data_IF_318370061275
#
_entry.id   IF_318370061275
#
_cell.length_a   1.000
_cell.length_b   1.000
_cell.length_c   1.000
_cell.angle_alpha   90.00
_cell.angle_beta   90.00
_cell.angle_gamma   90.00
#
_symmetry.space_group_name_H-M   'P 1'
#
loop_
_entity.id
_entity.type
_entity.pdbx_description
1 polymer ?
#
# COMPACT_ATOMS: atom_id res chain seq x y z
N UNK A 1 -33.50 0.30 39.60
CA UNK A 1 -32.22 -0.07 40.31
C UNK A 1 -31.86 -1.46 39.49
N UNK A 2 -30.58 -0.74 38.17
CA UNK A 2 -29.96 -2.19 37.76
C UNK A 2 -28.70 -1.66 37.11
N UNK A 3 -27.89 -1.58 37.74
CA UNK A 3 -26.32 -1.18 37.02
C UNK A 3 -25.65 -1.84 35.83
N UNK A 4 -25.34 -0.69 35.16
CA UNK A 4 -24.88 -1.00 33.56
C UNK A 4 -23.26 -0.46 33.95
N UNK A 5 -22.71 -1.98 34.09
CA UNK A 5 -21.03 -2.01 33.88
C UNK A 5 -20.27 -1.23 32.94
N UNK A 6 -19.88 -0.28 33.41
CA UNK A 6 -18.56 0.17 32.29
C UNK A 6 -17.39 -0.95 32.18
N UNK A 7 -18.20 -0.86 30.64
CA UNK A 7 -16.53 -1.68 30.25
C UNK A 7 -15.59 -0.93 29.80
N UNK A 8 -13.94 -0.27 30.53
CA UNK A 8 -13.18 0.64 29.69
C UNK A 8 -13.02 -0.37 28.83
N UNK A 9 -12.75 0.50 27.64
CA UNK A 9 -11.92 0.53 26.53
C UNK A 9 -10.77 -0.27 26.85
N UNK A 10 -10.18 -1.38 26.18
CA UNK A 10 -9.10 -1.94 26.37
C UNK A 10 -8.54 -1.32 24.27
N UNK A 11 -7.73 -0.83 25.20
CA UNK A 11 -6.63 -0.38 23.97
C UNK A 11 -5.31 -1.44 23.70
N UNK A 12 -6.02 -2.41 22.38
CA UNK A 12 -4.92 -2.88 21.73
C UNK A 12 -3.63 -2.41 21.16
N UNK A 13 -2.81 -2.53 21.81
CA UNK A 13 -1.11 -1.82 21.61
C UNK A 13 -0.95 -3.29 20.05
N UNK A 14 -0.57 -2.59 18.99
CA UNK A 14 -0.31 -3.17 18.21
C UNK A 14 1.63 -3.11 18.56
N UNK A 15 1.26 -4.92 18.37
CA UNK A 15 2.66 -5.37 18.98
C UNK A 15 3.49 -5.90 17.74
N UNK A 16 4.68 -5.08 17.42
CA UNK A 16 5.74 -5.08 16.46
C UNK A 16 6.50 -6.04 16.65
N UNK A 17 5.92 -7.42 15.71
CA UNK A 17 7.01 -8.40 15.54
C UNK A 17 7.07 -8.61 14.15
N UNK A 18 7.90 -8.34 13.50
CA UNK A 18 8.27 -8.58 12.47
C UNK A 18 8.71 -10.18 12.33
N UNK A 19 8.23 -11.05 11.65
CA UNK A 19 9.09 -12.04 11.88
C UNK A 19 10.38 -12.17 10.02
N UNK A 20 11.48 -12.45 10.69
CA UNK A 20 12.14 -12.59 9.57
C UNK A 20 12.01 -14.11 8.93
N UNK A 21 11.46 -14.11 7.56
CA UNK A 21 11.95 -15.51 6.84
C UNK A 21 13.03 -15.05 5.68
N UNK A 22 13.84 -16.28 6.73
CA UNK A 22 15.55 -15.74 5.60
C UNK A 22 15.10 -16.62 4.43
N UNK A 23 15.64 -15.93 2.99
CA UNK A 23 15.55 -15.95 1.70
C UNK A 23 15.23 -15.24 1.13
N UNK A 24 14.25 -14.42 1.10
CA UNK A 24 13.01 -13.49 0.04
C UNK A 24 14.18 -12.31 0.52
N UNK A 25 14.41 -11.75 -0.82
CA UNK A 25 14.48 -10.40 -0.48
C UNK A 25 13.52 -9.12 -0.04
N UNK A 26 14.10 -7.90 0.76
CA UNK A 26 12.98 -7.02 1.27
C UNK A 26 12.10 -6.14 0.46
N UNK A 27 10.81 -6.13 0.79
CA UNK A 27 9.68 -6.18 0.13
C UNK A 27 10.30 -4.26 0.74
N UNK A 28 10.57 -3.26 -0.08
CA UNK A 28 10.85 -1.92 -0.18
C UNK A 28 9.70 -1.58 -0.45
N UNK A 29 8.96 0.05 0.03
CA UNK A 29 8.14 0.31 -0.41
C UNK A 29 8.09 1.92 -0.13
N UNK A 30 7.99 2.48 -1.61
CA UNK A 30 8.80 3.65 -1.84
C UNK A 30 7.47 4.37 -1.68
N UNK A 31 7.49 5.70 -1.26
CA UNK A 31 6.51 6.73 -1.64
C UNK A 31 6.56 7.17 -3.07
N UNK A 32 5.47 7.89 -3.70
CA UNK A 32 5.55 7.86 -5.20
C UNK A 32 5.30 9.69 -5.19
N UNK A 33 5.68 10.34 -6.28
CA UNK A 33 5.34 11.42 -6.89
C UNK A 33 4.73 11.71 -8.18
N UNK A 34 4.55 12.77 -8.70
CA UNK A 34 3.37 13.50 -9.86
C UNK A 34 4.56 12.81 -10.92
N UNK A 35 5.78 12.48 -10.81
CA UNK A 35 6.31 11.74 -12.12
C UNK A 35 6.07 10.31 -12.20
N UNK A 36 5.88 9.37 -11.11
CA UNK A 36 5.68 7.97 -11.45
C UNK A 36 3.94 7.55 -11.90
N UNK A 37 3.23 9.13 -12.08
CA UNK A 37 1.68 8.90 -12.70
C UNK A 37 1.86 8.06 -13.87
N UNK A 38 2.23 7.71 -14.45
CA UNK A 38 2.64 6.72 -16.02
C UNK A 38 2.62 5.32 -15.33
N UNK A 39 3.71 5.14 -14.24
CA UNK A 39 3.83 4.12 -14.13
C UNK A 39 2.58 3.89 -12.83
N UNK A 40 2.33 4.33 -12.38
CA UNK A 40 0.73 4.16 -11.71
C UNK A 40 -0.33 3.48 -12.39
N UNK A 41 -0.53 4.33 -13.30
CA UNK A 41 -1.25 4.18 -14.67
C UNK A 41 -1.09 3.05 -15.17
N UNK A 42 0.13 2.36 -15.90
CA UNK A 42 0.29 1.10 -16.14
C UNK A 42 0.48 0.22 -15.08
N UNK A 43 0.36 -0.28 -13.72
CA UNK A 43 -0.24 -0.66 -12.37
C UNK A 43 -1.33 -0.80 -12.71
N UNK A 44 -2.28 -0.05 -12.78
CA UNK A 44 -3.76 -0.26 -12.64
C UNK A 44 -3.85 -1.19 -13.94
N UNK A 45 -4.26 -0.79 -15.14
CA UNK A 45 -4.10 -1.22 -16.23
C UNK A 45 -3.95 -2.40 -16.67
N UNK A 46 -2.71 -3.17 -16.12
CA UNK A 46 -2.02 -4.35 -15.53
C UNK A 46 -2.72 -5.42 -14.53
N UNK A 47 -3.97 -5.22 -14.02
CA UNK A 47 -4.79 -5.35 -13.27
C UNK A 47 -5.88 -6.53 -13.89
N UNK A 48 -5.82 -7.50 -14.05
CA UNK A 48 -6.98 -8.15 -14.09
C UNK A 48 -8.60 -7.38 -13.74
N UNK A 49 -9.38 -8.10 -14.35
CA UNK A 49 -10.85 -8.09 -14.12
C UNK A 49 -11.19 -7.97 -12.31
N UNK A 50 -11.00 -8.83 -11.99
CA UNK A 50 -11.38 -9.80 -10.47
C UNK A 50 -10.39 -8.94 -9.58
N UNK A 51 -8.76 -8.71 -10.20
CA UNK A 51 -8.30 -7.21 -9.25
C UNK A 51 -8.77 -6.34 -9.37
N UNK A 52 -9.70 -5.50 -10.39
CA UNK A 52 -10.18 -4.12 -10.30
C UNK A 52 -11.64 -4.15 -9.69
N UNK A 53 -12.26 -5.22 -10.05
CA UNK A 53 -13.23 -5.53 -8.84
C UNK A 53 -12.88 -5.40 -6.90
N UNK A 54 -11.60 -5.66 -6.72
CA UNK A 54 -11.50 -6.37 -5.46
C UNK A 54 -10.60 -4.81 -5.06
N UNK A 55 -10.38 -3.92 -5.95
CA UNK A 55 -9.10 -3.08 -5.62
C UNK A 55 -10.26 -1.53 -5.42
N UNK A 56 -11.23 -1.73 -6.39
CA UNK A 56 -12.68 -0.54 -6.67
C UNK A 56 -13.62 -0.54 -5.73
N UNK A 57 -13.83 -2.12 -5.58
CA UNK A 57 -15.39 -2.01 -5.12
C UNK A 57 -16.02 -2.68 -6.31
N UNK A 58 -16.09 -2.51 -7.16
CA UNK A 58 -16.93 -2.40 -8.40
C UNK A 58 -16.14 -2.58 -10.04
N UNK A 59 -16.99 -3.20 -11.06
CA UNK A 59 -16.20 -3.19 -12.17
C UNK A 59 -16.00 -1.77 -13.00
N UNK A 60 -14.70 -1.79 -13.27
CA UNK A 60 -14.61 -0.18 -13.62
C UNK A 60 -13.18 -0.62 -14.66
N UNK A 61 -14.43 -0.26 -15.56
CA UNK A 61 -13.23 0.13 -17.24
C UNK A 61 -11.92 1.22 -17.77
N UNK A 62 -11.43 0.95 -18.40
CA UNK A 62 -10.20 1.48 -18.40
C UNK A 62 -10.17 2.95 -18.47
N UNK A 63 -10.98 3.77 -18.75
CA UNK A 63 -11.35 5.13 -18.69
C UNK A 63 -11.81 5.92 -17.24
N UNK A 64 -12.79 5.12 -16.87
CA UNK A 64 -12.46 5.04 -15.16
C UNK A 64 -10.94 5.13 -14.20
N UNK A 65 -10.27 3.71 -14.93
CA UNK A 65 -8.97 3.94 -14.37
C UNK A 65 -7.87 5.53 -14.40
N UNK A 66 -7.53 5.56 -15.69
CA UNK A 66 -7.49 7.02 -15.89
C UNK A 66 -7.68 7.71 -15.48
N UNK A 67 -9.25 8.30 -15.36
CA UNK A 67 -9.69 9.31 -14.44
C UNK A 67 -9.08 9.81 -13.11
N UNK A 68 -9.41 8.09 -12.48
CA UNK A 68 -9.54 8.16 -11.13
C UNK A 68 -7.63 8.60 -10.95
N UNK A 69 -6.53 7.80 -12.25
CA UNK A 69 -4.80 8.21 -11.63
C UNK A 69 -4.88 9.86 -11.74
N UNK A 70 -5.49 10.20 -12.85
CA UNK A 70 -5.70 11.70 -13.28
C UNK A 70 -5.71 12.40 -12.10
N UNK A 71 -6.91 12.20 -11.23
CA UNK A 71 -7.80 12.83 -10.17
C UNK A 71 -6.77 13.13 -8.74
N UNK A 72 -5.67 11.93 -8.76
CA UNK A 72 -4.84 11.86 -7.53
C UNK A 72 -3.97 13.03 -7.28
N UNK A 73 -4.01 13.85 -6.40
CA UNK A 73 -3.43 15.00 -5.87
C UNK A 73 -2.52 14.54 -4.80
N UNK A 74 -1.20 14.18 -5.50
CA UNK A 74 0.03 13.60 -4.92
C UNK A 74 0.27 14.81 -3.87
N UNK A 75 -0.35 16.28 -3.50
CA UNK A 75 0.28 16.79 -2.20
C UNK A 75 -0.87 17.03 -1.71
N UNK A 76 -1.96 16.11 -1.59
CA UNK A 76 -3.06 15.93 -0.47
C UNK A 76 -2.44 14.50 -0.27
N UNK A 77 -2.53 13.42 -0.76
CA UNK A 77 -2.77 12.13 -0.43
C UNK A 77 -1.81 11.40 -0.89
N UNK A 78 -1.28 10.19 -0.41
CA UNK A 78 -0.02 9.66 -0.55
C UNK A 78 -0.09 8.36 -1.27
N UNK A 79 0.66 7.89 -1.66
CA UNK A 79 0.60 6.74 -3.00
C UNK A 79 2.58 6.09 -2.51
N UNK A 80 2.00 5.01 -2.56
CA UNK A 80 3.26 4.12 -2.03
C UNK A 80 3.59 3.05 -3.30
N UNK A 81 4.43 2.38 -3.71
CA UNK A 81 4.94 1.95 -4.65
C UNK A 81 5.95 0.91 -4.15
N UNK A 82 6.00 -0.41 -4.93
CA UNK A 82 7.14 -1.66 -4.89
C UNK A 82 7.23 -1.55 -6.11
N UNK A 83 8.68 -1.78 -6.58
CA UNK A 83 9.25 -1.84 -7.69
C UNK A 83 9.69 -2.95 -7.80
N UNK A 84 9.87 -3.52 -9.13
CA UNK A 84 10.02 -4.90 -9.12
C UNK A 84 11.61 -4.92 -10.09
N UNK A 85 12.32 -5.92 -10.62
CA UNK A 85 13.93 -5.56 -10.81
C UNK A 85 13.91 -4.53 -12.46
N UNK A 86 12.50 -5.03 -12.81
CA UNK A 86 12.18 -3.85 -14.15
C UNK A 86 12.24 -2.97 -14.12
N UNK A 87 11.46 -2.23 -12.66
CA UNK A 87 11.66 -0.72 -11.98
C UNK A 87 9.64 -0.21 -12.71
N UNK A 88 9.09 -1.69 -12.65
CA UNK A 88 7.56 -1.33 -13.32
C UNK A 88 6.75 -1.98 -11.58
N UNK A 89 5.77 -1.28 -11.29
CA UNK A 89 4.72 -1.37 -9.72
C UNK A 89 4.60 -2.72 -10.04
N UNK A 90 4.70 -3.47 -8.97
CA UNK A 90 4.62 -4.54 -8.55
C UNK A 90 3.19 -4.54 -7.63
N UNK A 91 3.18 -3.60 -6.62
CA UNK A 91 2.48 -3.30 -6.10
C UNK A 91 1.81 -1.74 -5.26
N UNK A 92 1.06 -1.46 -5.47
CA UNK A 92 0.38 0.16 -5.01
C UNK A 92 -0.47 0.29 -3.68
N UNK A 93 -0.14 0.79 -3.12
CA UNK A 93 -1.16 1.45 -1.92
C UNK A 93 -1.44 3.22 -2.44
N UNK A 94 -2.75 3.50 -2.07
CA UNK A 94 -3.02 4.72 -1.94
C UNK A 94 -3.65 4.55 -0.51
N UNK A 95 -3.34 6.10 0.14
CA UNK A 95 -3.79 6.33 1.59
C UNK A 95 -4.31 7.79 0.75
N UNK A 96 -5.58 7.77 1.14
CA UNK A 96 -6.53 9.05 0.71
C UNK A 96 -6.84 9.93 1.88
N UNK A 97 -6.51 11.17 2.56
CA UNK A 97 -7.16 11.81 3.52
C UNK A 97 -8.75 12.08 3.02
N UNK A 98 -9.71 12.12 4.24
CA UNK A 98 -11.13 12.34 4.10
C UNK A 98 -10.95 13.58 5.05
N UNK A 99 -12.19 14.35 4.19
CA UNK A 99 -12.34 15.49 5.19
C UNK A 99 -12.24 15.35 6.98
N UNK A 100 -11.89 16.15 7.53
CA UNK A 100 -11.61 16.21 9.20
C UNK A 100 -12.78 16.42 9.71
N UNK A 101 -13.31 15.53 10.61
CA UNK A 101 -14.79 15.96 11.49
C UNK A 101 -14.16 15.80 12.95
N UNK A 102 -14.10 17.02 13.05
CA UNK A 102 -14.15 17.50 14.85
C UNK A 102 -12.32 17.77 14.72
N UNK A 103 -12.07 16.58 15.94
CA UNK A 103 -10.57 16.37 16.12
C UNK A 103 -10.48 14.90 15.63
N UNK A 104 -11.24 14.14 14.69
CA UNK A 104 -10.83 13.19 14.59
C UNK A 104 -10.45 13.02 12.92
N UNK A 105 -9.45 12.53 12.33
CA UNK A 105 -8.51 12.39 11.69
C UNK A 105 -8.81 11.26 10.95
N UNK A 106 -9.34 10.83 9.75
CA UNK A 106 -9.40 9.40 9.29
C UNK A 106 -8.63 9.64 7.67
N UNK A 107 -7.82 8.44 7.40
CA UNK A 107 -7.24 8.64 6.16
C UNK A 107 -8.20 7.04 5.46
N UNK A 108 -8.27 6.83 4.24
CA UNK A 108 -8.89 5.40 3.68
C UNK A 108 -7.93 5.02 2.89
N UNK A 109 -7.06 3.80 3.33
CA UNK A 109 -6.14 2.65 2.71
C UNK A 109 -6.52 1.49 1.20
N UNK A 110 -6.13 2.05 0.28
CA UNK A 110 -6.60 0.95 -1.02
C UNK A 110 -5.06 0.24 -1.11
N UNK A 111 -5.39 -0.70 -1.72
CA UNK A 111 -4.05 -1.58 -2.33
C UNK A 111 -4.31 -2.63 -3.25
N UNK A 112 -3.89 -2.72 -4.30
CA UNK A 112 -3.42 -3.58 -5.53
C UNK A 112 -2.42 -4.00 -5.34
N UNK A 113 -2.22 -5.49 -5.50
CA UNK A 113 -0.67 -6.16 -5.96
C UNK A 113 -1.25 -6.72 -7.29
N UNK A 114 -0.05 -7.30 -8.08
CA UNK A 114 0.21 -7.76 -9.49
C UNK A 114 -0.09 -9.25 -9.24
N UNK A 115 -0.81 -10.09 -9.67
CA UNK A 115 -1.13 -11.68 -9.73
C UNK A 115 0.62 -12.33 -9.38
N UNK A 116 1.57 -11.96 -10.23
CA UNK A 116 3.08 -12.22 -10.45
C UNK A 116 3.82 -12.00 -9.50
N UNK A 117 2.80 -10.80 -8.64
CA UNK A 117 3.71 -10.36 -7.06
C UNK A 117 3.02 -10.81 -5.66
N UNK A 118 2.01 -12.02 -6.19
CA UNK A 118 1.48 -12.08 -4.61
C UNK A 118 1.95 -13.54 -3.65
N UNK A 119 1.90 -13.48 -2.24
CA UNK A 119 2.29 -14.31 -1.59
C UNK A 119 4.06 -13.93 -1.57
N UNK A 120 4.26 -12.92 -1.77
CA UNK A 120 5.58 -12.33 -1.15
C UNK A 120 5.44 -11.32 -0.19
N UNK A 121 4.31 -11.14 0.53
CA UNK A 121 4.09 -9.84 1.59
C UNK A 121 3.59 -8.51 1.36
N UNK A 122 3.71 -7.95 -0.07
CA UNK A 122 3.99 -7.02 -0.41
C UNK A 122 2.83 -5.96 -0.25
N UNK A 123 1.60 -6.41 -0.10
CA UNK A 123 0.31 -5.73 0.40
C UNK A 123 0.17 -5.84 1.82
N UNK A 124 0.65 -7.02 2.73
CA UNK A 124 1.16 -6.00 3.93
C UNK A 124 1.91 -5.33 4.45
N UNK A 125 3.15 -5.18 3.59
CA UNK A 125 4.07 -4.03 3.94
C UNK A 125 3.49 -2.39 3.64
N UNK A 126 2.20 -2.63 2.14
CA UNK A 126 2.28 -1.18 1.62
C UNK A 126 1.03 -1.07 2.99
N UNK A 127 0.47 -1.94 3.37
CA UNK A 127 -0.53 -1.21 4.73
C UNK A 127 -0.04 -0.70 6.03
N UNK A 128 1.06 -1.82 6.29
CA UNK A 128 2.43 -1.27 7.19
C UNK A 128 3.02 0.02 7.31
N UNK A 129 3.44 0.49 5.90
CA UNK A 129 4.00 2.11 5.29
C UNK A 129 2.70 2.89 5.25
N UNK A 130 1.76 2.58 5.43
CA UNK A 130 0.48 3.01 4.99
C UNK A 130 -0.13 3.70 6.93
N UNK A 131 -0.08 2.86 7.75
CA UNK A 131 -0.25 2.91 8.71
C UNK A 131 0.98 3.80 9.49
N UNK A 132 2.51 3.73 9.39
CA UNK A 132 2.93 4.72 9.85
C UNK A 132 2.88 6.22 8.91
N UNK A 133 2.96 6.08 8.27
CA UNK A 133 2.76 7.74 7.27
C UNK A 133 1.62 8.34 8.12
N UNK A 134 0.06 7.53 8.39
CA UNK A 134 -0.86 8.22 9.03
C UNK A 134 -1.14 8.32 10.12
N UNK A 135 0.12 7.87 10.89
CA UNK A 135 0.17 7.97 12.42
C UNK A 135 1.25 9.65 12.13
N UNK A 136 2.59 9.79 11.71
CA UNK A 136 2.76 10.46 11.25
C UNK A 136 2.37 11.98 10.82
N UNK A 137 1.14 11.95 10.03
CA UNK A 137 -0.06 12.64 9.72
C UNK A 137 -0.85 13.25 10.48
N UNK A 138 -0.65 12.79 11.69
CA UNK A 138 -2.22 13.03 12.61
C UNK A 138 -3.28 12.30 12.28
N UNK A 139 -3.41 11.32 11.60
CA UNK A 139 -4.33 10.61 11.45
C UNK A 139 -4.73 9.71 12.65
N UNK A 140 -5.80 9.46 13.02
CA UNK A 140 -6.35 8.95 14.44
C UNK A 140 -7.12 7.85 14.02
N UNK A 141 -7.52 7.49 12.82
CA UNK A 141 -8.18 6.18 12.60
C UNK A 141 -8.01 5.97 10.76
N UNK A 142 -7.40 4.81 10.46
CA UNK A 142 -6.77 4.24 9.06
C UNK A 142 -8.47 3.22 8.67
N UNK A 143 -8.95 3.50 7.78
CA UNK A 143 -9.98 2.90 7.64
C UNK A 143 -9.64 1.94 6.46
N UNK A 144 -10.03 1.33 6.05
CA UNK A 144 -10.63 0.27 4.68
C UNK A 144 -11.70 0.01 4.74
N UNK A 145 -12.30 0.18 2.96
CA UNK A 145 -13.49 -0.51 2.73
C UNK A 145 -13.45 -1.69 1.93
N UNK A 146 -13.95 -2.95 1.51
CA UNK A 146 -13.45 -4.14 0.94
C UNK A 146 -14.79 -4.70 0.72
N UNK A 147 -14.46 -5.48 -0.47
CA UNK A 147 -15.88 -6.81 -0.72
C UNK A 147 -15.41 -8.04 0.63
N UNK A 148 -16.51 -8.72 1.49
CA UNK A 148 -16.44 -9.30 2.35
C UNK A 148 -15.23 -10.72 2.53
N UNK A 149 -15.65 -11.12 0.36
CA UNK A 149 -15.13 -12.34 -0.21
C UNK A 149 -13.76 -11.95 -0.51
N UNK A 150 -13.06 -10.80 -0.20
CA UNK A 150 -11.83 -10.34 -0.42
C UNK A 150 -10.44 -11.03 0.65
N UNK A 151 -10.51 -12.05 0.48
CA UNK A 151 -10.30 -13.26 1.56
C UNK A 151 -8.21 -12.64 2.39
N UNK A 152 -8.01 -12.00 1.05
CA UNK A 152 -6.44 -11.23 1.30
C UNK A 152 -6.54 -10.09 1.63
N UNK A 153 -7.32 -9.12 1.38
CA UNK A 153 -7.49 -7.58 2.39
C UNK A 153 -7.99 -8.24 3.83
N UNK A 154 -9.13 -9.32 3.94
CA UNK A 154 -9.74 -9.60 5.25
C UNK A 154 -8.53 -10.13 6.12
N UNK A 155 -7.49 -10.64 5.61
CA UNK A 155 -6.05 -11.21 5.96
C UNK A 155 -5.48 -10.38 6.87
N UNK A 156 -5.28 -9.45 5.66
CA UNK A 156 -4.56 -8.16 6.50
C UNK A 156 -5.28 -7.26 7.46
N UNK A 157 -6.77 -7.00 7.45
CA UNK A 157 -7.26 -6.56 8.52
C UNK A 157 -7.20 -7.06 10.13
N UNK A 158 -7.44 -8.11 9.84
CA UNK A 158 -7.27 -9.35 11.38
C UNK A 158 -6.03 -9.11 11.20
N UNK A 159 -4.86 -9.83 10.54
CA UNK A 159 -3.63 -9.55 10.90
C UNK A 159 -2.92 -8.18 11.72
N UNK A 160 -3.85 -7.11 11.13
CA UNK A 160 -3.17 -5.24 11.62
C UNK A 160 -4.25 -5.38 13.14
N UNK A 161 -4.82 -6.10 13.33
CA UNK A 161 -5.80 -6.35 14.40
C UNK A 161 -7.07 -5.33 14.16
N UNK A 162 -7.24 -4.42 13.39
CA UNK A 162 -8.61 -3.78 12.43
C UNK A 162 -9.97 -4.61 13.19
N UNK A 163 -10.83 -3.76 13.64
CA UNK A 163 -11.93 -3.79 13.98
C UNK A 163 -12.83 -4.06 12.88
N UNK A 164 -13.15 -5.12 12.43
CA UNK A 164 -14.20 -5.43 11.17
C UNK A 164 -15.78 -5.69 11.11
N UNK A 165 -16.31 -4.76 10.43
CA UNK A 165 -17.82 -5.01 10.58
C UNK A 165 -18.32 -5.53 9.58
N UNK A 166 -18.90 -6.10 9.26
CA UNK A 166 -19.55 -6.47 7.83
C UNK A 166 -21.11 -6.27 7.48
N UNK A 167 -21.51 -5.63 6.40
CA UNK A 167 -22.71 -5.20 6.02
C UNK A 167 -23.03 -5.30 4.55
N UNK A 168 -24.01 -6.60 3.97
CA UNK A 168 -24.18 -6.49 3.02
C UNK A 168 -23.83 -7.18 1.82
N UNK A 169 -22.61 -7.92 2.12
CA UNK A 169 -21.71 -8.83 1.41
C UNK A 169 -20.23 -7.73 1.29
N UNK A 170 -19.96 -6.76 2.26
CA UNK A 170 -19.06 -5.68 2.38
C UNK A 170 -18.65 -5.74 3.76
N UNK A 171 -17.49 -5.53 4.19
CA UNK A 171 -16.26 -5.25 4.99
C UNK A 171 -15.97 -3.66 5.24
N UNK A 172 -16.59 -3.66 6.14
CA UNK A 172 -15.62 -2.03 6.88
C UNK A 172 -14.41 -2.50 7.94
N UNK A 173 -13.42 -2.09 8.09
CA UNK A 173 -11.89 -2.16 8.54
C UNK A 173 -11.66 -0.81 9.15
N UNK A 174 -11.37 -0.53 10.71
CA UNK A 174 -10.81 0.14 11.23
C UNK A 174 -9.89 -0.12 12.08
N UNK A 175 -8.84 0.80 11.70
CA UNK A 175 -7.32 1.14 12.67
C UNK A 175 -7.21 2.46 13.61
N UNK A 176 -7.30 2.47 14.83
CA UNK A 176 -7.50 3.00 15.85
C UNK A 176 -5.74 3.30 15.83
N UNK A 177 -5.27 4.50 15.43
CA UNK A 177 -3.59 4.62 15.48
C UNK A 177 -3.31 5.87 16.75
N UNK A 178 -2.39 5.06 17.57
CA UNK A 178 -1.53 6.00 18.39
C UNK A 178 -0.91 7.27 17.85
N UNK A 179 -0.44 8.72 18.67
CA UNK A 179 -0.51 9.67 17.49
C UNK A 179 1.30 9.00 17.39
N UNK A 180 2.03 10.26 16.43
CA UNK A 180 3.51 9.97 16.21
C UNK A 180 4.46 9.83 17.94
N UNK A 181 5.43 9.25 17.51
CA UNK A 181 6.63 9.23 18.25
C UNK A 181 8.08 8.92 17.59
N UNK A 182 9.23 9.22 18.32
CA UNK A 182 10.24 9.47 17.68
C UNK A 182 10.62 7.80 17.06
N UNK A 183 10.23 7.13 17.46
CA UNK A 183 10.35 5.32 16.45
C UNK A 183 9.29 5.29 15.06
N UNK A 184 8.03 6.17 15.27
CA UNK A 184 7.15 5.92 14.01
C UNK A 184 7.92 6.87 12.97
N UNK A 185 8.69 8.14 13.40
CA UNK A 185 9.14 9.30 12.58
C UNK A 185 9.88 8.48 12.13
N UNK A 186 11.07 7.94 13.08
CA UNK A 186 12.99 7.37 12.51
C UNK A 186 12.41 6.25 11.36
N UNK A 187 11.32 5.36 11.85
CA UNK A 187 11.10 4.25 11.21
C UNK A 187 10.60 5.02 9.65
N UNK A 188 9.50 5.32 9.64
CA UNK A 188 8.96 6.16 8.34
C UNK A 188 10.15 6.71 7.49
N UNK A 189 11.43 7.11 8.26
CA UNK A 189 12.73 7.78 7.25
C UNK A 189 13.33 6.57 6.83
N UNK A 190 13.58 5.95 7.55
CA UNK A 190 14.79 4.87 7.32
C UNK A 190 14.06 4.13 6.65
N UNK A 191 12.54 3.54 6.36
CA UNK A 191 11.76 2.99 5.05
C UNK A 191 12.06 3.63 4.01
N UNK A 192 12.09 5.09 4.18
CA UNK A 192 11.80 5.83 2.48
C UNK A 192 13.68 5.66 1.79
N UNK A 193 14.40 6.23 2.89
CA UNK A 193 15.72 5.83 2.33
C UNK A 193 16.55 4.78 1.96
N UNK A 194 15.81 3.63 2.21
CA UNK A 194 16.24 2.38 1.79
C UNK A 194 15.47 2.29 0.72
N UNK A 195 14.26 1.75 0.11
CA UNK A 195 13.57 1.96 -0.80
C UNK A 195 14.29 2.78 -1.94
N UNK A 196 14.50 4.75 -1.69
CA UNK A 196 15.05 5.30 -2.49
C UNK A 196 16.40 4.78 -3.17
N UNK A 197 17.21 4.11 -2.03
CA UNK A 197 18.72 3.72 -2.24
C UNK A 197 18.67 2.22 -3.31
N UNK A 198 17.19 1.33 -2.75
CA UNK A 198 17.04 0.36 -3.62
C UNK A 198 16.60 0.61 -5.48
N UNK A 199 16.01 1.57 -5.53
CA UNK A 199 15.45 1.85 -6.33
C UNK A 199 16.52 2.60 -7.24
N UNK A 200 17.67 3.12 -6.67
CA UNK A 200 18.62 3.86 -7.47
C UNK A 200 19.51 2.52 -8.05
N UNK A 201 19.87 2.22 -7.06
CA UNK A 201 20.60 0.72 -7.24
C UNK A 201 19.65 -0.42 -8.74
N UNK A 202 18.63 -0.19 -8.58
CA UNK A 202 18.16 -1.55 -10.01
C UNK A 202 17.64 -0.28 -11.42
N UNK A 203 17.95 0.99 -10.70
CA UNK A 203 17.61 1.69 -12.14
C UNK A 203 19.37 1.73 -12.57
N UNK A 204 20.53 1.66 -11.85
CA UNK A 204 22.06 1.62 -12.27
C UNK A 204 21.62 0.27 -12.98
N UNK A 205 21.30 -1.03 -12.40
CA UNK A 205 22.06 -1.94 -13.03
C UNK A 205 20.94 -2.22 -14.33
N UNK A 206 19.46 -1.85 -14.73
CA UNK A 206 19.06 -2.18 -15.86
C UNK A 206 19.71 -0.94 -16.89
N UNK A 207 20.18 0.08 -16.26
CA UNK A 207 20.93 1.13 -17.42
C UNK A 207 22.84 0.29 -17.76
N UNK A 208 23.12 -0.49 -17.11
CA UNK A 208 24.51 -1.31 -16.82
C UNK A 208 24.33 -2.49 -18.29
N UNK A 209 22.79 -3.20 -17.48
CA UNK A 209 22.20 -4.73 -18.84
C UNK A 209 22.25 -3.56 -20.06
N UNK A 210 21.25 -2.43 -20.29
CA UNK A 210 20.82 -2.18 -21.82
C UNK A 210 22.26 -1.94 -22.20
N UNK A 211 23.11 -1.23 -21.75
CA UNK A 211 24.34 -0.91 -22.65
C UNK A 211 25.05 -1.48 -22.70
N UNK A 212 24.99 -3.15 -21.79
CA UNK A 212 26.20 -4.15 -22.30
C UNK A 212 25.07 -5.04 -23.40
N UNK A 213 23.87 -4.73 -23.30
CA UNK A 213 22.96 -5.37 -24.56
C UNK A 213 23.16 -4.98 -25.97
N UNK A 214 23.25 -3.40 -25.54
CA UNK A 214 23.53 -2.15 -26.86
C UNK A 214 25.08 -2.69 -27.25
N UNK A 215 25.95 -3.16 -26.59
CA UNK A 215 27.30 -3.84 -27.19
C UNK A 215 27.60 -5.13 -27.49
N UNK A 216 26.54 -5.82 -27.63
CA UNK A 216 26.77 -7.40 -28.27
C UNK A 216 26.40 -7.14 -29.24
N UNK A 217 27.29 -8.01 -30.26
CA UNK A 217 26.96 -7.57 -31.92
C UNK A 217 25.50 -8.73 -31.85
N UNK A 218 24.65 -8.30 -32.26
CA UNK A 218 23.64 -9.73 -33.11
C UNK A 218 24.06 -10.67 -33.52
N UNK A 219 24.07 -11.55 -32.98
CA UNK A 219 24.72 -12.99 -33.51
C UNK A 219 23.34 -13.33 -34.87
N UNK A 220 24.38 -13.31 -36.04
CA UNK A 220 23.76 -13.22 -37.53
C UNK A 220 23.02 -14.30 -37.57
N UNK A 221 21.80 -14.31 -38.34
CA UNK A 221 21.33 -14.60 -38.75
C UNK A 221 21.58 -15.63 -40.03
N UNK A 222 21.79 -16.67 -39.94
CA UNK A 222 22.26 -17.56 -40.65
C UNK A 222 21.60 -19.03 -40.97
#
# INVERSE_FOLDING_TARGET
>A
MNILTNRTAEQIVAHDRLPRTAGRAPVLVRELNAIDRDRLLAHFLALDEDDRLLRFGQVVPNHVIENYVRAIDFSRDTVFGVFNSKLELSGVGHLAYLPAEGDKRTAEFGVSVLESARGQGIGSKLFERAAIRSRNTHVTTLYIHCLSRNSTMMHIAKKAGMKIEYAYGEADAYLTLSPADQTSIIAEMLQEQAAVFDYALKRQARHASKLFESFMPTAAAA
#
